data_IF_340230756522
#
_entry.id   IF_340230756522
#
_cell.length_a   1.000
_cell.length_b   1.000
_cell.length_c   1.000
_cell.angle_alpha   90.00
_cell.angle_beta   90.00
_cell.angle_gamma   90.00
#
_symmetry.space_group_name_H-M   'P 1'
#
loop_
_entity.id
_entity.type
_entity.pdbx_description
1 polymer ?
#
# COMPACT_ATOMS: atom_id res chain seq x y z
N UNK A 1 -30.64 -2.55 9.93
CA UNK A 1 -29.07 -2.64 10.21
C UNK A 1 -29.12 -3.76 11.08
N UNK A 2 -28.96 -4.94 10.26
CA UNK A 2 -28.53 -6.33 10.54
C UNK A 2 -27.47 -6.60 11.49
N UNK A 3 -27.36 -6.81 12.83
CA UNK A 3 -25.79 -6.86 13.97
C UNK A 3 -25.06 -8.14 13.32
N UNK A 4 -24.08 -8.60 12.98
CA UNK A 4 -23.07 -9.47 12.59
C UNK A 4 -22.75 -10.18 13.52
N UNK A 5 -23.79 -11.05 13.87
CA UNK A 5 -23.18 -12.01 15.43
C UNK A 5 -22.37 -13.01 14.74
N UNK A 6 -21.62 -12.97 15.67
CA UNK A 6 -20.75 -14.01 15.37
C UNK A 6 -20.85 -15.10 16.42
N UNK A 7 -21.65 -16.37 15.48
CA UNK A 7 -21.97 -17.19 16.23
C UNK A 7 -20.75 -18.39 15.74
N UNK A 8 -19.98 -18.26 17.68
CA UNK A 8 -19.04 -19.73 17.82
C UNK A 8 -19.56 -21.10 18.41
N UNK A 9 -19.62 -21.95 17.83
CA UNK A 9 -20.50 -23.12 18.56
C UNK A 9 -19.25 -23.45 18.94
N UNK A 10 -19.99 -24.05 20.81
CA UNK A 10 -19.18 -24.90 21.62
C UNK A 10 -18.58 -26.31 20.92
N UNK A 11 -17.24 -26.53 21.16
CA UNK A 11 -16.86 -27.55 21.10
C UNK A 11 -14.94 -27.29 20.28
N UNK A 12 -14.32 -28.49 20.38
CA UNK A 12 -13.19 -28.40 19.82
C UNK A 12 -12.73 -29.29 18.56
N UNK A 13 -11.88 -28.45 17.64
CA UNK A 13 -11.80 -29.77 16.75
C UNK A 13 -10.35 -30.57 16.60
N UNK A 14 -11.43 -31.23 16.45
CA UNK A 14 -10.58 -33.37 16.05
C UNK A 14 -9.24 -32.93 15.06
N UNK A 15 -8.00 -33.25 15.45
CA UNK A 15 -7.11 -33.71 14.42
C UNK A 15 -7.48 -34.34 13.16
N UNK A 16 -7.19 -32.78 11.64
CA UNK A 16 -6.72 -33.01 10.63
C UNK A 16 -5.57 -33.96 9.92
N UNK A 17 -6.03 -34.71 9.43
CA UNK A 17 -4.95 -35.10 7.91
C UNK A 17 -4.27 -34.03 7.58
N UNK A 18 -3.15 -33.67 7.29
CA UNK A 18 -2.33 -33.26 6.57
C UNK A 18 -2.50 -33.43 4.82
N UNK A 19 -2.77 -32.37 4.33
CA UNK A 19 -2.54 -32.92 2.78
C UNK A 19 -2.19 -30.92 2.62
N UNK A 20 -1.08 -30.94 1.75
CA UNK A 20 -0.12 -30.00 1.31
C UNK A 20 -0.76 -29.03 0.54
N UNK A 21 -1.87 -28.98 0.51
CA UNK A 21 -2.87 -27.36 -0.57
C UNK A 21 -3.68 -26.99 0.23
N UNK A 22 -3.44 -25.42 0.08
CA UNK A 22 -4.53 -24.61 0.95
C UNK A 22 -5.59 -24.34 0.20
N UNK A 23 -6.99 -24.67 0.80
CA UNK A 23 -7.80 -24.51 -0.08
C UNK A 23 -8.97 -23.99 1.11
N UNK A 24 -10.07 -22.65 1.06
CA UNK A 24 -10.72 -22.09 1.88
C UNK A 24 -12.47 -22.89 1.57
N UNK A 25 -12.33 -23.87 2.42
CA UNK A 25 -13.71 -24.78 2.12
C UNK A 25 -14.77 -24.50 3.28
N UNK A 26 -14.36 -23.01 4.00
CA UNK A 26 -14.96 -21.95 5.05
C UNK A 26 -14.24 -20.77 5.59
N UNK A 27 -15.16 -19.89 5.81
CA UNK A 27 -15.01 -18.62 6.50
C UNK A 27 -14.80 -18.32 7.86
N UNK A 28 -15.96 -19.31 8.21
CA UNK A 28 -16.29 -19.61 9.99
C UNK A 28 -17.98 -20.27 9.93
N UNK A 29 -17.96 -20.77 11.21
CA UNK A 29 -19.38 -22.29 11.30
C UNK A 29 -20.43 -21.45 11.23
N UNK A 30 -21.00 -20.04 10.99
CA UNK A 30 -22.34 -19.90 10.29
C UNK A 30 -22.36 -20.24 8.94
N UNK A 31 -20.92 -20.81 7.78
CA UNK A 31 -21.14 -21.37 6.50
C UNK A 31 -20.97 -22.91 6.48
N UNK A 32 -20.72 -23.39 8.05
CA UNK A 32 -21.00 -24.98 7.81
C UNK A 32 -22.20 -25.58 8.40
N UNK A 33 -22.87 -26.59 8.04
CA UNK A 33 -23.58 -27.37 8.73
C UNK A 33 -23.98 -27.47 10.09
N UNK A 34 -25.20 -26.89 11.06
CA UNK A 34 -25.45 -26.84 12.17
C UNK A 34 -24.39 -27.60 13.40
N UNK A 35 -24.08 -28.67 12.67
CA UNK A 35 -23.36 -30.03 13.81
C UNK A 35 -21.83 -29.78 13.48
N UNK A 36 -21.24 -28.94 12.79
CA UNK A 36 -20.03 -28.07 12.55
C UNK A 36 -19.43 -27.18 12.56
N UNK A 37 -18.12 -27.06 12.77
CA UNK A 37 -17.07 -25.99 12.98
C UNK A 37 -16.30 -25.92 11.62
N UNK A 38 -15.91 -24.36 11.27
CA UNK A 38 -14.71 -24.02 10.82
C UNK A 38 -13.90 -24.07 11.46
N UNK A 39 -12.87 -25.23 11.26
CA UNK A 39 -11.38 -25.49 12.08
C UNK A 39 -10.39 -25.39 10.91
N UNK A 40 -9.12 -24.81 11.18
CA UNK A 40 -8.14 -24.36 10.67
C UNK A 40 -7.14 -25.30 11.26
N UNK A 41 -5.89 -25.92 10.31
CA UNK A 41 -4.72 -26.51 10.71
C UNK A 41 -3.91 -25.72 9.94
N UNK A 42 -3.68 -24.51 10.14
CA UNK A 42 -2.71 -23.31 9.29
C UNK A 42 -3.13 -22.71 8.66
N UNK A 43 -3.22 -22.38 7.14
CA UNK A 43 -3.47 -21.94 6.25
C UNK A 43 -4.84 -22.65 5.11
N UNK A 44 -5.56 -24.02 5.78
CA UNK A 44 -6.71 -24.24 5.38
C UNK A 44 -7.86 -24.45 6.66
N UNK A 45 -9.01 -24.11 5.80
CA UNK A 45 -9.80 -23.60 6.74
C UNK A 45 -11.27 -24.83 5.81
N UNK A 46 -11.74 -25.54 6.38
CA UNK A 46 -12.47 -26.99 6.50
C UNK A 46 -13.91 -27.25 7.50
N UNK A 47 -15.08 -27.35 7.29
CA UNK A 47 -16.13 -27.85 8.42
C UNK A 47 -15.53 -29.27 8.18
N UNK A 48 -15.67 -29.28 9.99
CA UNK A 48 -16.13 -30.72 10.43
C UNK A 48 -16.76 -31.11 11.61
N UNK A 49 -17.42 -32.05 11.71
CA UNK A 49 -17.98 -32.33 12.32
C UNK A 49 -17.59 -32.17 14.29
N UNK A 50 -17.72 -31.77 14.85
CA UNK A 50 -17.70 -31.34 16.35
C UNK A 50 -17.60 -32.70 16.74
N UNK A 51 -16.51 -33.03 17.88
CA UNK A 51 -16.35 -33.78 18.86
C UNK A 51 -17.01 -33.17 20.34
N UNK A 52 -18.57 -33.89 20.86
CA UNK A 52 -18.89 -33.48 22.02
C UNK A 52 -18.12 -33.27 22.76
N UNK A 53 -17.61 -32.49 23.04
CA UNK A 53 -16.93 -32.81 24.57
C UNK A 53 -18.12 -32.10 25.91
N UNK A 54 -18.52 -32.48 26.58
CA UNK A 54 -19.57 -31.98 27.49
C UNK A 54 -19.09 -31.41 28.91
N UNK A 55 -19.56 -29.87 28.31
CA UNK A 55 -19.78 -29.02 29.25
C UNK A 55 -18.73 -27.13 29.59
N UNK A 56 -19.42 -26.64 28.74
CA UNK A 56 -19.12 -25.30 29.25
C UNK A 56 -19.93 -24.26 28.45
N UNK A 57 -20.31 -23.45 29.19
CA UNK A 57 -20.93 -22.24 29.02
C UNK A 57 -20.42 -20.94 28.27
N UNK A 58 -20.64 -20.01 27.42
CA UNK A 58 -19.74 -19.11 27.19
C UNK A 58 -19.75 -17.75 28.42
N UNK A 59 -19.03 -17.12 28.12
CA UNK A 59 -18.91 -16.08 29.25
C UNK A 59 -18.76 -14.93 28.92
N UNK A 60 -19.69 -13.58 28.97
CA UNK A 60 -19.47 -12.49 27.65
C UNK A 60 -19.00 -11.35 29.10
N UNK A 61 -17.74 -10.96 28.95
CA UNK A 61 -17.45 -9.46 29.46
C UNK A 61 -16.87 -8.38 28.81
N UNK A 62 -17.39 -7.18 28.91
CA UNK A 62 -16.78 -6.21 28.79
C UNK A 62 -16.17 -5.02 29.91
N UNK A 63 -14.90 -4.26 29.56
CA UNK A 63 -14.78 -3.05 30.33
C UNK A 63 -13.48 -2.76 30.40
N UNK A 64 -13.42 -0.70 29.78
CA UNK A 64 -12.25 -0.09 29.73
C UNK A 64 -11.93 0.34 31.23
N UNK A 65 -11.17 0.87 31.60
CA UNK A 65 -10.54 2.07 32.31
C UNK A 65 -9.79 3.10 31.65
N UNK A 66 -9.85 4.00 31.92
CA UNK A 66 -9.07 5.31 31.60
C UNK A 66 -7.79 5.73 32.65
N UNK A 67 -6.94 6.18 32.35
CA UNK A 67 -6.19 7.05 33.51
C UNK A 67 -5.07 8.15 32.60
N UNK A 68 -4.59 9.19 33.34
CA UNK A 68 -5.09 10.66 32.83
C UNK A 68 -3.44 10.91 32.68
N UNK A 69 -3.09 12.75 32.42
CA UNK A 69 -2.23 13.17 31.36
C UNK A 69 -0.77 13.27 32.92
N UNK A 70 0.13 13.78 32.54
CA UNK A 70 1.25 14.26 32.71
C UNK A 70 2.09 15.33 32.40
N UNK A 71 2.52 16.97 32.59
CA UNK A 71 2.78 17.54 31.73
C UNK A 71 4.68 17.55 32.28
N UNK A 72 5.57 17.85 31.63
CA UNK A 72 6.64 18.85 32.13
C UNK A 72 7.35 19.65 31.35
N UNK A 73 7.53 20.69 31.85
CA UNK A 73 8.14 22.16 31.24
C UNK A 73 9.63 22.05 30.51
N UNK A 74 9.77 22.77 29.41
CA UNK A 74 10.83 23.15 28.51
C UNK A 74 12.15 24.00 29.59
N UNK A 75 13.53 23.99 29.55
CA UNK A 75 14.14 24.66 29.84
C UNK A 75 15.09 24.91 28.34
N UNK A 76 15.14 26.18 28.25
CA UNK A 76 15.57 26.92 27.28
C UNK A 76 17.09 27.24 28.09
N UNK A 77 18.16 27.45 26.98
CA UNK A 77 19.23 28.30 26.96
C UNK A 77 20.14 29.13 26.11
N UNK A 78 20.73 29.85 25.88
CA UNK A 78 20.82 30.49 24.28
C UNK A 78 22.10 30.28 24.17
N UNK A 79 21.94 30.09 22.64
CA UNK A 79 23.51 30.74 21.25
C UNK A 79 23.04 31.43 20.51
N UNK A 80 24.41 31.93 20.76
CA UNK A 80 24.71 33.56 20.17
C UNK A 80 25.80 33.73 18.87
N UNK A 81 25.41 34.19 18.15
CA UNK A 81 26.14 34.61 16.63
C UNK A 81 26.14 33.35 15.76
N UNK A 82 26.32 33.72 14.69
CA UNK A 82 26.75 35.05 13.89
C UNK A 82 25.89 35.06 12.28
N UNK A 83 25.37 36.58 11.88
CA UNK A 83 25.04 36.55 10.74
C UNK A 83 25.86 36.99 9.99
N UNK A 84 26.24 36.11 8.42
CA UNK A 84 26.90 36.68 7.59
C UNK A 84 26.24 36.52 6.53
N UNK A 85 26.24 38.28 6.73
CA UNK A 85 25.18 38.47 4.76
C UNK A 85 25.75 38.35 3.68
N UNK A 86 25.37 37.59 2.94
CA UNK A 86 25.45 36.86 1.42
C UNK A 86 25.01 37.45 0.55
N UNK A 87 24.84 38.76 -0.40
CA UNK A 87 23.99 39.39 -1.19
C UNK A 87 23.36 38.35 -2.30
N UNK A 88 22.02 37.95 -2.24
CA UNK A 88 21.57 37.39 -4.12
C UNK A 88 22.12 38.06 -4.89
N UNK A 89 22.99 37.26 -5.64
CA UNK A 89 22.99 37.18 -6.96
C UNK A 89 21.67 36.68 -7.52
N UNK A 90 20.80 37.31 -8.58
CA UNK A 90 19.64 37.09 -8.59
C UNK A 90 20.01 36.14 -9.90
N UNK A 91 20.60 35.00 -10.35
CA UNK A 91 19.93 34.55 -11.57
C UNK A 91 18.73 34.34 -11.99
N UNK A 92 18.14 34.55 -12.74
CA UNK A 92 17.18 35.00 -13.08
C UNK A 92 17.04 33.17 -13.86
N UNK A 93 15.78 32.72 -12.87
CA UNK A 93 15.28 31.16 -13.22
C UNK A 93 14.89 31.10 -14.22
N UNK A 94 14.83 30.33 -15.42
CA UNK A 94 13.83 30.17 -16.36
C UNK A 94 12.54 30.13 -16.24
N UNK A 95 11.35 30.19 -16.06
CA UNK A 95 10.47 29.89 -15.80
C UNK A 95 9.75 28.61 -16.29
N UNK A 96 10.10 27.56 -15.13
CA UNK A 96 9.76 26.53 -14.93
C UNK A 96 7.92 26.51 -14.76
N UNK A 97 7.34 26.17 -16.28
CA UNK A 97 6.21 25.91 -15.88
C UNK A 97 5.58 25.13 -14.98
N UNK A 98 5.62 24.91 -13.65
CA UNK A 98 5.66 23.67 -13.01
C UNK A 98 4.37 24.32 -12.62
N UNK A 99 3.15 24.23 -12.03
CA UNK A 99 2.30 25.09 -11.44
C UNK A 99 2.31 25.03 -9.92
N UNK A 100 2.56 26.59 -9.31
CA UNK A 100 2.90 26.75 -7.89
C UNK A 100 2.39 25.76 -6.72
N UNK A 101 1.72 25.49 -7.05
CA UNK A 101 1.08 23.88 -5.90
C UNK A 101 1.05 23.12 -6.42
N UNK A 102 1.79 21.74 -7.56
CA UNK A 102 1.88 20.75 -7.42
C UNK A 102 2.79 20.12 -6.99
N UNK A 103 2.28 18.67 -6.47
CA UNK A 103 3.00 18.00 -5.52
C UNK A 103 2.97 16.69 -6.36
N UNK A 104 4.03 15.60 -6.21
CA UNK A 104 3.85 14.33 -6.96
C UNK A 104 4.44 13.27 -5.60
N UNK A 105 4.45 12.03 -5.70
CA UNK A 105 4.23 11.38 -4.87
C UNK A 105 4.25 9.84 -5.62
N UNK A 106 5.40 9.11 -5.55
CA UNK A 106 5.39 8.05 -6.83
C UNK A 106 5.18 6.66 -5.11
N UNK A 107 4.18 5.51 -5.83
CA UNK A 107 3.85 4.76 -4.82
C UNK A 107 3.90 3.36 -5.47
N UNK A 108 4.03 2.28 -4.96
CA UNK A 108 4.48 1.11 -5.27
C UNK A 108 3.89 -0.22 -4.35
N UNK A 109 3.28 -0.68 -5.10
CA UNK A 109 1.87 -1.61 -4.79
C UNK A 109 2.66 -2.99 -5.12
N UNK A 110 2.25 -4.03 -4.60
CA UNK A 110 2.58 -5.56 -4.81
C UNK A 110 1.03 -5.93 -5.02
N UNK A 111 0.64 -6.82 -6.21
CA UNK A 111 -0.40 -6.73 -6.80
C UNK A 111 -0.48 -8.61 -6.00
N UNK A 112 -1.88 -8.61 -5.47
CA UNK A 112 -1.80 -10.32 -5.11
C UNK A 112 -2.34 -11.49 -6.11
N UNK A 113 -4.02 -10.20 -6.76
CA UNK A 113 -4.97 -11.11 -7.36
C UNK A 113 -4.80 -11.10 -9.09
N UNK A 114 -3.19 -10.44 -9.56
CA UNK A 114 -2.65 -10.31 -10.80
C UNK A 114 -1.28 -11.09 -10.83
N UNK A 115 -1.31 -11.37 -12.88
CA UNK A 115 -0.45 -12.49 -13.01
C UNK A 115 0.34 -11.80 -14.27
N UNK A 116 1.38 -10.99 -13.81
CA UNK A 116 2.40 -10.45 -14.82
C UNK A 116 2.09 -11.40 -16.55
N UNK A 117 2.05 -10.53 -17.34
CA UNK A 117 2.18 -11.29 -18.82
C UNK A 117 2.56 -9.85 -19.59
N UNK A 118 3.08 -10.35 -20.72
CA UNK A 118 3.52 -9.67 -22.07
C UNK A 118 2.26 -8.64 -22.48
N UNK A 119 1.09 -8.31 -22.29
CA UNK A 119 -0.25 -7.64 -22.04
C UNK A 119 -0.04 -6.43 -21.56
N UNK A 120 1.12 -6.87 -20.29
CA UNK A 120 1.08 -5.14 -19.66
C UNK A 120 2.47 -4.83 -19.84
N UNK A 121 2.54 -5.03 -21.40
CA UNK A 121 3.72 -4.06 -22.09
C UNK A 121 2.78 -3.20 -22.95
N UNK A 122 1.56 -3.69 -23.09
CA UNK A 122 1.34 -3.22 -24.57
C UNK A 122 0.08 -2.26 -23.92
N UNK A 123 -0.47 -1.06 -23.96
CA UNK A 123 -1.03 -0.43 -23.46
C UNK A 123 -2.44 -0.74 -23.85
N UNK A 124 -2.63 -0.39 -25.27
CA UNK A 124 -3.29 -1.54 -26.19
C UNK A 124 -4.42 -2.70 -25.67
N UNK A 125 -3.81 -3.48 -24.97
CA UNK A 125 -4.21 -4.98 -24.73
C UNK A 125 -5.34 -4.36 -23.71
N UNK A 126 -6.81 -4.78 -23.87
CA UNK A 126 -7.71 -5.28 -22.72
C UNK A 126 -7.24 -5.57 -21.20
N UNK A 127 -6.18 -6.49 -21.09
CA UNK A 127 -5.82 -6.71 -19.91
C UNK A 127 -4.93 -5.50 -19.22
N UNK A 128 -3.80 -4.95 -20.28
CA UNK A 128 -3.69 -3.73 -19.52
C UNK A 128 -4.62 -2.59 -18.57
N UNK A 129 -5.65 -2.27 -20.26
CA UNK A 129 -6.72 -1.30 -19.73
C UNK A 129 -7.83 -1.49 -18.56
N UNK A 130 -8.31 -3.12 -18.52
CA UNK A 130 -8.70 -3.28 -16.98
C UNK A 130 -7.81 -3.10 -15.90
N UNK A 131 -6.32 -3.36 -15.96
CA UNK A 131 -6.07 -3.52 -14.57
C UNK A 131 -5.38 -2.04 -14.29
N UNK A 132 -5.31 -1.57 -15.06
CA UNK A 132 -5.26 0.30 -15.42
C UNK A 132 -6.21 1.24 -14.68
N UNK A 133 -7.57 0.71 -15.15
CA UNK A 133 -9.14 1.48 -14.65
C UNK A 133 -8.98 0.81 -13.28
N UNK A 134 -9.07 -0.26 -12.75
CA UNK A 134 -8.80 -1.08 -11.69
C UNK A 134 -8.47 -0.39 -10.27
N UNK A 135 -7.18 0.05 -10.71
CA UNK A 135 -6.03 0.29 -9.87
C UNK A 135 -6.24 2.12 -9.90
N UNK A 136 -6.61 2.36 -11.21
CA UNK A 136 -6.87 3.58 -11.42
C UNK A 136 -8.13 4.02 -9.95
N UNK A 137 -9.25 3.76 -10.51
CA UNK A 137 -10.55 4.15 -9.49
C UNK A 137 -10.33 3.50 -8.22
N UNK A 138 -10.04 2.64 -7.64
CA UNK A 138 -9.77 2.12 -6.18
C UNK A 138 -8.64 3.44 -5.94
N UNK A 139 -7.79 4.03 -6.00
CA UNK A 139 -6.73 5.16 -6.02
C UNK A 139 -7.82 5.79 -5.44
N UNK A 140 -8.45 6.63 -6.52
CA UNK A 140 -9.39 7.79 -6.96
C UNK A 140 -10.93 7.45 -5.29
N UNK A 141 -11.03 6.31 -5.05
CA UNK A 141 -11.90 5.89 -4.54
C UNK A 141 -11.63 6.24 -2.84
N UNK A 142 -10.12 5.99 -2.65
CA UNK A 142 -9.43 6.32 -1.17
C UNK A 142 -9.78 8.03 -0.79
N UNK A 143 -9.81 8.79 -2.18
CA UNK A 143 -9.72 10.08 -2.02
C UNK A 143 -10.98 10.76 -2.28
N UNK A 144 -11.72 10.08 -2.21
CA UNK A 144 -13.01 10.81 -2.61
C UNK A 144 -14.11 11.54 -1.42
N UNK A 145 -13.52 11.73 -0.19
CA UNK A 145 -13.61 12.66 0.81
C UNK A 145 -13.10 13.46 1.56
N UNK A 146 -11.37 13.22 0.67
CA UNK A 146 -10.56 14.53 0.70
C UNK A 146 -9.63 14.80 -0.84
N UNK A 147 -10.86 16.21 -1.42
CA UNK A 147 -10.32 15.89 -3.17
C UNK A 147 -8.85 16.85 -2.82
N UNK A 148 -8.21 16.24 -3.94
CA UNK A 148 -6.89 16.44 -3.80
C UNK A 148 -5.81 16.29 -4.50
N UNK A 149 -6.01 14.85 -4.80
CA UNK A 149 -5.46 14.11 -6.38
C UNK A 149 -6.01 14.19 -7.45
N UNK A 150 -4.81 14.85 -8.09
CA UNK A 150 -5.02 15.27 -9.43
C UNK A 150 -4.61 14.21 -10.87
N UNK A 151 -4.29 13.30 -10.62
CA UNK A 151 -3.75 12.28 -11.56
C UNK A 151 -3.24 11.37 -10.51
N UNK A 152 -3.54 10.05 -11.22
CA UNK A 152 -2.93 8.84 -10.88
C UNK A 152 -2.66 7.79 -11.70
N UNK A 153 -1.64 7.99 -12.42
CA UNK A 153 -0.81 7.03 -13.17
C UNK A 153 -0.14 5.98 -13.05
N UNK A 154 0.19 5.28 -14.23
CA UNK A 154 0.89 3.50 -13.41
C UNK A 154 2.17 4.13 -14.65
N UNK A 155 3.16 4.03 -14.08
CA UNK A 155 4.62 4.13 -14.97
C UNK A 155 5.13 3.11 -15.42
N UNK A 156 4.93 1.51 -14.34
CA UNK A 156 5.28 0.27 -15.10
C UNK A 156 4.27 -0.57 -14.26
N UNK A 157 4.73 -1.65 -14.68
CA UNK A 157 3.90 -2.88 -14.26
C UNK A 157 5.47 -3.83 -14.31
N UNK A 158 5.63 -4.59 -13.06
CA UNK A 158 6.92 -5.39 -13.10
C UNK A 158 6.74 -6.86 -12.74
N UNK A 159 7.64 -7.99 -13.55
CA UNK A 159 7.35 -9.04 -13.22
C UNK A 159 8.09 -9.71 -12.16
N UNK A 160 8.54 -9.00 -11.41
CA UNK A 160 8.87 -9.31 -10.32
C UNK A 160 8.02 -8.90 -9.09
N UNK A 161 7.53 -10.20 -8.75
CA UNK A 161 6.59 -10.09 -7.33
C UNK A 161 5.11 -9.13 -7.80
N UNK A 162 5.13 -9.08 -9.25
CA UNK A 162 3.78 -8.83 -9.88
C UNK A 162 3.54 -7.11 -8.86
N UNK A 163 4.56 -5.88 -9.54
CA UNK A 163 4.60 -5.11 -8.35
C UNK A 163 3.94 -3.74 -9.78
N UNK A 164 3.31 -3.24 -8.92
CA UNK A 164 3.07 -1.83 -10.03
C UNK A 164 3.00 -0.57 -9.55
N UNK A 165 3.94 -0.09 -10.34
CA UNK A 165 5.27 1.93 -10.05
C UNK A 165 3.70 2.62 -10.73
N UNK A 166 3.47 3.58 -9.70
CA UNK A 166 2.55 4.92 -9.62
C UNK A 166 3.01 5.90 -9.07
N UNK A 167 2.58 7.16 -10.12
CA UNK A 167 2.68 8.59 -9.69
C UNK A 167 1.34 9.10 -9.08
N UNK A 168 1.14 9.58 -8.45
CA UNK A 168 0.04 10.48 -8.12
C UNK A 168 0.75 11.48 -7.76
N UNK A 169 -0.12 12.78 -8.82
CA UNK A 169 0.21 14.05 -8.96
C UNK A 169 -1.05 14.78 -7.80
N UNK A 170 -0.69 15.73 -7.44
CA UNK A 170 -1.68 16.65 -6.55
C UNK A 170 -1.47 17.74 -5.98
N UNK A 171 -2.97 18.04 -5.32
CA UNK A 171 -2.32 20.32 -5.23
C UNK A 171 -2.25 20.00 -3.76
N UNK A 172 -1.28 20.75 -3.79
CA UNK A 172 -0.70 20.81 -2.10
C UNK A 172 -1.28 21.94 -1.15
N UNK A 173 -2.10 22.40 -1.99
CA UNK A 173 -3.17 23.40 -1.37
C UNK A 173 -4.71 22.59 -0.77
N UNK A 174 -4.73 21.78 -1.23
CA UNK A 174 -6.22 20.80 -0.99
C UNK A 174 -5.49 20.11 -0.09
N UNK A 175 -4.65 19.42 -0.71
CA UNK A 175 -4.33 17.67 0.27
C UNK A 175 -3.03 17.96 0.87
N UNK A 176 -2.46 17.70 2.01
CA UNK A 176 -1.40 17.33 2.49
C UNK A 176 -0.66 15.60 2.41
N UNK A 177 0.52 15.93 2.01
CA UNK A 177 1.63 14.49 1.52
C UNK A 177 1.46 13.58 2.68
N UNK A 178 1.11 13.69 3.62
CA UNK A 178 0.93 12.99 5.27
C UNK A 178 -0.35 12.52 5.01
N UNK A 179 -2.02 13.44 4.79
CA UNK A 179 -3.25 12.93 4.68
C UNK A 179 -3.09 11.74 2.83
N UNK A 180 -2.37 11.85 2.00
CA UNK A 180 -1.89 10.92 0.90
C UNK A 180 -1.89 9.66 1.75
N UNK A 181 -0.20 9.70 2.36
CA UNK A 181 0.16 8.52 2.50
C UNK A 181 -0.72 7.54 4.19
N UNK A 182 -1.25 8.42 4.80
CA UNK A 182 -1.87 7.98 5.84
C UNK A 182 -3.19 7.41 5.62
N UNK A 183 -3.73 8.26 4.33
CA UNK A 183 -5.25 7.39 3.91
C UNK A 183 -5.01 6.12 3.08
N UNK A 184 -3.72 6.05 2.41
CA UNK A 184 -3.49 4.70 1.91
C UNK A 184 -3.32 3.51 2.76
N UNK A 185 -2.55 3.74 3.53
CA UNK A 185 -1.94 3.04 4.62
C UNK A 185 -3.63 2.32 5.62
N UNK A 186 -4.38 3.22 5.79
CA UNK A 186 -5.03 2.98 6.34
C UNK A 186 -6.54 1.95 5.40
N UNK A 187 -6.42 2.89 4.25
CA UNK A 187 -7.24 1.86 3.72
C UNK A 187 -6.73 0.69 2.98
N UNK A 188 -5.26 0.49 2.89
CA UNK A 188 -5.29 -1.06 2.96
C UNK A 188 -5.58 -2.03 3.83
N UNK A 189 -5.08 -1.40 5.05
CA UNK A 189 -5.41 -2.05 6.43
C UNK A 189 -6.69 -2.46 6.86
N UNK A 190 -7.10 -1.59 6.09
CA UNK A 190 -8.73 -2.17 6.54
C UNK A 190 -9.21 -2.97 5.56
N UNK A 191 -9.07 -3.36 4.16
CA UNK A 191 -8.83 -3.71 3.03
C UNK A 191 -10.19 -2.94 2.65
N UNK A 192 -10.18 -1.55 2.89
CA UNK A 192 -11.48 -0.14 1.80
C UNK A 192 -10.86 -0.57 0.46
N UNK A 193 -9.61 -0.84 -0.04
CA UNK A 193 -9.42 -0.92 -1.65
C UNK A 193 -9.77 -2.80 -2.06
N UNK A 194 -10.63 -2.62 -1.35
CA UNK A 194 -10.90 -4.22 -1.40
C UNK A 194 -11.25 -4.91 -3.19
N UNK A 195 -11.34 -3.88 -4.27
CA UNK A 195 -11.21 -4.43 -5.60
C UNK A 195 -10.14 -4.44 -5.79
N UNK A 196 -9.02 -4.12 -5.30
CA UNK A 196 -7.67 -4.08 -5.48
C UNK A 196 -7.17 -4.87 -4.50
N UNK A 197 -6.70 -6.12 -4.86
CA UNK A 197 -5.97 -7.25 -4.18
C UNK A 197 -4.45 -6.29 -4.01
N UNK A 198 -4.40 -5.83 -2.60
CA UNK A 198 -2.46 -5.75 -2.93
C UNK A 198 -1.99 -6.40 -1.47
N UNK A 199 -0.84 -6.70 -1.89
CA UNK A 199 0.34 -7.26 -0.93
C UNK A 199 1.05 -6.27 0.34
N UNK A 200 1.21 -6.73 0.97
CA UNK A 200 1.85 -6.20 2.31
C UNK A 200 3.12 -4.91 2.11
N UNK A 201 3.63 -5.50 0.45
CA UNK A 201 4.38 -4.12 0.34
C UNK A 201 3.74 -3.04 -0.75
N UNK A 202 3.94 -2.21 0.32
CA UNK A 202 3.60 -0.84 -0.20
C UNK A 202 4.44 0.40 0.23
N UNK A 203 5.25 1.06 -0.95
CA UNK A 203 6.18 1.67 -0.67
C UNK A 203 6.16 3.03 -1.31
N UNK A 204 6.71 4.26 -0.83
CA UNK A 204 6.36 5.82 -0.95
C UNK A 204 7.48 6.32 -0.84
N UNK A 205 7.73 6.82 -2.35
CA UNK A 205 8.67 8.09 -2.08
C UNK A 205 8.35 9.11 -2.34
N UNK A 206 8.57 10.46 -2.01
CA UNK A 206 8.61 11.84 -1.70
C UNK A 206 9.75 12.31 -2.17
N UNK A 207 10.69 11.94 -2.66
CA UNK A 207 11.83 12.55 -2.88
C UNK A 207 11.84 12.80 -4.39
N UNK A 208 10.68 12.58 -5.37
CA UNK A 208 10.63 12.86 -6.90
C UNK A 208 11.59 14.04 -7.52
N UNK A 209 13.01 13.37 -8.22
CA UNK A 209 13.71 14.19 -9.16
C UNK A 209 13.15 15.12 -10.24
N UNK A 210 13.15 15.98 -10.40
CA UNK A 210 13.18 16.61 -12.16
C UNK A 210 13.86 15.71 -13.06
N UNK A 211 13.43 15.74 -14.33
CA UNK A 211 13.95 14.61 -15.48
C UNK A 211 13.04 13.73 -16.07
N UNK A 212 13.40 12.71 -16.70
CA UNK A 212 13.21 11.62 -16.81
C UNK A 212 13.71 10.12 -17.78
N UNK A 213 13.67 9.09 -17.06
CA UNK A 213 13.90 8.34 -17.16
C UNK A 213 14.70 7.75 -18.74
N UNK A 214 15.92 7.26 -18.79
CA UNK A 214 16.43 6.87 -20.01
C UNK A 214 15.89 5.88 -20.83
N UNK A 215 15.34 6.20 -21.88
CA UNK A 215 14.85 4.43 -22.82
C UNK A 215 16.21 3.36 -22.64
N UNK A 216 15.72 2.67 -22.22
CA UNK A 216 16.29 1.50 -21.85
C UNK A 216 16.89 1.24 -20.66
N UNK A 217 16.45 0.07 -19.91
CA UNK A 217 17.23 -0.08 -18.95
C UNK A 217 16.95 -1.81 -18.78
N UNK A 218 17.40 -2.52 -19.75
CA UNK A 218 17.14 -3.94 -19.60
C UNK A 218 18.35 -4.62 -18.66
N UNK A 219 18.80 -4.92 -18.04
CA UNK A 219 19.33 -5.66 -17.14
C UNK A 219 19.10 -6.82 -17.78
N UNK A 220 19.92 -8.02 -18.21
CA UNK A 220 19.64 -9.16 -18.01
C UNK A 220 19.31 -10.22 -16.99
N UNK A 221 19.35 -9.29 -15.82
CA UNK A 221 19.15 -10.10 -14.14
C UNK A 221 18.28 -8.78 -13.39
N UNK A 222 17.27 -9.41 -13.00
CA UNK A 222 16.13 -8.69 -12.02
C UNK A 222 17.09 -8.32 -10.99
N UNK A 223 17.12 -6.63 -10.59
CA UNK A 223 18.00 -6.00 -10.16
C UNK A 223 17.19 -5.36 -9.45
N UNK A 224 16.95 -5.08 -8.01
CA UNK A 224 16.58 -3.97 -7.21
C UNK A 224 17.42 -2.83 -6.41
N UNK A 225 17.96 -2.36 -6.87
CA UNK A 225 19.16 -1.30 -6.09
C UNK A 225 18.43 0.07 -5.47
N UNK A 226 17.27 0.17 -6.07
CA UNK A 226 16.31 1.78 -5.25
C UNK A 226 14.96 1.52 -5.21
N UNK A 227 14.56 2.04 -3.99
CA UNK A 227 12.95 2.14 -3.87
C UNK A 227 12.33 3.60 -4.41
N UNK A 228 12.65 4.41 -4.90
CA UNK A 228 12.86 5.50 -5.17
C UNK A 228 14.11 6.80 -5.53
N UNK A 229 13.06 7.67 -6.26
CA UNK A 229 15.08 8.81 -6.81
C UNK A 229 15.66 9.25 -5.21
N UNK A 230 14.96 9.60 -4.20
CA UNK A 230 15.39 9.64 -2.87
C UNK A 230 16.52 8.61 -2.38
N UNK A 231 16.68 7.17 -2.94
CA UNK A 231 17.26 6.30 -2.40
C UNK A 231 18.72 6.26 -3.43
N UNK A 232 18.69 7.33 -4.84
CA UNK A 232 19.81 6.79 -5.68
C UNK A 232 20.95 7.85 -5.36
N UNK A 233 22.10 8.31 -5.24
CA UNK A 233 23.23 8.95 -4.88
C UNK A 233 23.19 10.12 -6.67
N UNK A 234 24.11 11.19 -5.86
CA UNK A 234 24.80 12.16 -7.47
C UNK A 234 22.87 12.58 -8.07
N UNK A 235 21.97 12.61 -7.27
CA UNK A 235 20.79 12.95 -8.22
C UNK A 235 19.99 12.32 -9.27
N UNK A 236 20.68 10.94 -9.02
CA UNK A 236 20.11 10.21 -10.13
C UNK A 236 18.90 9.63 -10.27
N UNK A 237 18.00 9.20 -10.82
CA UNK A 237 16.35 8.80 -10.93
C UNK A 237 16.21 7.39 -10.51
N UNK A 238 15.38 6.93 -9.67
CA UNK A 238 15.11 5.41 -9.69
C UNK A 238 14.40 4.71 -10.84
N UNK A 239 14.67 3.93 -12.10
CA UNK A 239 14.41 3.90 -12.78
C UNK A 239 14.00 2.74 -12.72
N UNK A 240 12.55 2.10 -13.54
CA UNK A 240 12.26 0.77 -13.41
C UNK A 240 12.57 -0.55 -14.84
N UNK A 241 13.47 -1.05 -14.72
CA UNK A 241 13.93 -1.84 -15.59
C UNK A 241 13.25 -3.11 -16.15
N UNK A 242 11.56 -2.99 -15.61
CA UNK A 242 10.37 -3.84 -16.46
C UNK A 242 9.92 -5.11 -15.54
N UNK A 243 11.50 -5.71 -14.36
CA UNK A 243 11.30 -6.21 -13.54
C UNK A 243 11.44 -5.55 -12.03
N UNK A 244 12.56 -5.17 -12.14
CA UNK A 244 13.00 -4.25 -10.85
C UNK A 244 13.34 -2.83 -11.21
N UNK A 245 14.15 -2.28 -10.45
CA UNK A 245 15.10 -0.48 -10.49
C UNK A 245 16.32 -0.33 -10.32
N UNK A 246 16.77 0.47 -11.16
CA UNK A 246 18.15 0.93 -11.05
C UNK A 246 18.40 2.63 -11.14
N UNK A 247 19.60 3.15 -10.23
CA UNK A 247 19.37 4.43 -10.20
C UNK A 247 20.40 4.59 -11.42
N UNK A 248 19.79 5.82 -12.35
CA UNK A 248 20.41 6.15 -13.70
C UNK A 248 20.15 7.48 -13.70
N UNK A 249 21.02 8.35 -14.66
CA UNK A 249 21.14 9.35 -14.58
C UNK A 249 19.70 9.61 -15.08
N UNK A 250 19.42 11.18 -15.28
CA UNK A 250 18.10 11.81 -15.78
C UNK A 250 18.56 11.96 -17.35
N UNK A 251 17.48 11.95 -18.10
CA UNK A 251 17.18 12.86 -19.45
C UNK A 251 16.51 14.22 -18.77
#
# INVERSE_FOLDING_TARGET
MTRCINIVRSGGCPPIPELRTCAMGCVGDRKCLPTQKCCSNGCWKTCVDILETPNSTPIMTSSRPAAKPTTTTATTKPFVTQITQHMPTTTLRAPTNQPDHAGSLSVTLELIDYAWNASLLTPQSSYYRHLYSTIKTNIFHSFRLKPGITSVDIISFRSQHNRADLLLQYNTNSIALIDIITSLIADHTSGAIYDLKIGNYMTFDTQMRPGTCPAVVVPGTCVENCMGDGTCPGGEKCCSTGCGRVCSTPK
#
